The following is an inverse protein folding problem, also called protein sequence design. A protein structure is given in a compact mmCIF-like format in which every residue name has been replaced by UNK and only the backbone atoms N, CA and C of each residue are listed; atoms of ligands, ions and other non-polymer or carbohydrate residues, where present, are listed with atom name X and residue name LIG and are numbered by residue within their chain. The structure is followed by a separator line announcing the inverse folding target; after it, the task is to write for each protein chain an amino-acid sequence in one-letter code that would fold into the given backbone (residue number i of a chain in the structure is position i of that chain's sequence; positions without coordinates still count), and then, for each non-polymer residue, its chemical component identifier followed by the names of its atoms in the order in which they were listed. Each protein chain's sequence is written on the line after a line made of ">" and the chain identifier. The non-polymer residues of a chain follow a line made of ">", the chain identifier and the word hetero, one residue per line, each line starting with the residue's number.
data_IF_595277239440
#
_entry.id   IF_595277239440
#
_cell.length_a   1.000
_cell.length_b   1.000
_cell.length_c   1.000
_cell.angle_alpha   90.00
_cell.angle_beta   90.00
_cell.angle_gamma   90.00
#
_symmetry.space_group_name_H-M   'P 1'
#
loop_
_entity.id
_entity.type
_entity.pdbx_description
1 polymer ?
#
# COMPACT_ATOMS: atom_id res chain seq x y z
N UNK A 1 -13.72 17.63 5.84
CA UNK A 1 -13.77 17.97 5.36
C UNK A 1 -13.79 18.21 3.94
N UNK A 2 -14.90 18.60 3.10
CA UNK A 2 -15.21 18.22 1.67
C UNK A 2 -13.68 18.49 1.17
N UNK A 3 -12.80 17.34 0.60
CA UNK A 3 -11.29 17.61 -0.87
C UNK A 3 -11.75 16.80 -1.67
N UNK A 4 -11.61 17.39 -2.76
CA UNK A 4 -11.57 17.07 -4.05
C UNK A 4 -11.13 15.48 -4.34
N UNK A 5 -11.48 14.84 -4.50
CA UNK A 5 -10.54 13.86 -5.18
C UNK A 5 -10.79 13.52 -6.68
N UNK A 6 -9.14 13.55 -7.07
CA UNK A 6 -8.89 13.08 -8.49
C UNK A 6 -9.61 11.93 -9.13
N UNK A 7 -10.16 11.81 -10.12
CA UNK A 7 -10.54 10.89 -11.03
C UNK A 7 -9.49 10.28 -11.27
N UNK A 8 -10.47 8.44 -11.15
CA UNK A 8 -9.33 7.81 -11.33
C UNK A 8 -9.83 7.74 -13.11
N UNK A 9 -8.40 7.59 -13.98
CA UNK A 9 -8.33 7.23 -15.70
C UNK A 9 -8.08 6.26 -15.93
N UNK A 10 -9.61 5.35 -16.74
CA UNK A 10 -9.21 3.76 -17.38
C UNK A 10 -8.75 4.37 -18.43
N UNK A 11 -7.95 3.81 -18.87
CA UNK A 11 -7.77 3.71 -20.69
C UNK A 11 -8.16 2.40 -21.04
N UNK A 12 -9.70 2.70 -22.11
CA UNK A 12 -10.18 1.46 -22.24
C UNK A 12 -9.26 0.72 -23.76
N UNK A 13 -9.67 -0.78 -24.04
CA UNK A 13 -9.07 -1.24 -24.92
C UNK A 13 -8.85 -0.49 -26.76
N UNK A 14 -9.87 0.49 -26.80
CA UNK A 14 -9.54 1.18 -28.01
C UNK A 14 -9.21 2.28 -27.54
N UNK A 15 -8.08 2.97 -26.50
CA UNK A 15 -7.72 3.50 -26.21
C UNK A 15 -8.59 5.13 -25.67
N UNK A 16 -9.89 5.11 -25.42
CA UNK A 16 -10.39 5.71 -25.04
C UNK A 16 -10.10 6.19 -23.50
N UNK A 17 -10.60 7.37 -23.48
CA UNK A 17 -10.63 7.68 -21.28
C UNK A 17 -11.42 7.74 -20.63
N UNK A 18 -12.15 6.79 -19.55
CA UNK A 18 -13.76 6.62 -18.50
C UNK A 18 -12.93 7.22 -17.32
N UNK A 19 -13.66 7.97 -17.06
CA UNK A 19 -13.13 8.86 -15.41
C UNK A 19 -13.88 8.59 -14.71
N UNK A 20 -13.94 7.60 -13.75
CA UNK A 20 -14.44 7.18 -12.41
C UNK A 20 -14.15 7.33 -10.97
N UNK A 21 -14.80 7.54 -10.41
CA UNK A 21 -14.68 8.44 -8.63
C UNK A 21 -13.85 7.17 -8.14
N UNK A 22 -12.81 7.45 -7.37
CA UNK A 22 -12.44 6.95 -6.18
C UNK A 22 -13.58 6.31 -5.09
N UNK A 23 -13.53 5.24 -4.54
CA UNK A 23 -14.03 4.54 -3.74
C UNK A 23 -13.39 5.33 -2.56
N UNK A 24 -14.41 6.58 -1.75
CA UNK A 24 -14.17 6.91 -0.71
C UNK A 24 -15.00 6.51 0.31
N UNK A 25 -14.05 6.16 1.74
CA UNK A 25 -14.85 6.07 2.67
C UNK A 25 -14.23 7.17 4.08
N UNK A 26 -15.18 7.60 4.32
CA UNK A 26 -15.59 8.73 4.87
C UNK A 26 -16.08 7.79 6.51
N UNK A 27 -16.69 7.58 6.89
CA UNK A 27 -16.89 6.66 8.21
C UNK A 27 -17.00 5.04 8.70
N UNK A 28 -16.79 4.73 9.04
CA UNK A 28 -16.78 3.21 9.64
C UNK A 28 -15.57 2.42 9.51
N UNK A 29 -16.07 1.29 9.15
CA UNK A 29 -15.16 0.37 8.27
C UNK A 29 -15.58 -0.38 7.11
N UNK A 30 -14.66 -0.35 6.36
CA UNK A 30 -15.44 -1.01 4.53
C UNK A 30 -14.61 -1.96 4.19
N UNK A 31 -14.55 -2.97 3.72
CA UNK A 31 -14.16 -4.90 3.34
C UNK A 31 -14.40 -4.96 1.58
N UNK A 32 -13.06 -5.13 1.08
CA UNK A 32 -13.21 -5.44 -0.67
C UNK A 32 -12.98 -7.05 0.17
N UNK A 33 -13.93 -7.72 -0.65
CA UNK A 33 -13.89 -9.11 -0.93
C UNK A 33 -13.98 -10.34 -1.66
N UNK A 34 -14.12 -8.91 -2.83
CA UNK A 34 -13.59 -9.36 -4.45
C UNK A 34 -12.75 -8.75 -5.24
N UNK A 35 -12.81 -7.97 -6.42
CA UNK A 35 -11.60 -7.50 -6.95
C UNK A 35 -11.96 -6.35 -7.28
N UNK A 36 -11.29 -5.44 -7.17
CA UNK A 36 -11.14 -3.63 -7.43
C UNK A 36 -10.25 -3.08 -7.74
N UNK A 37 -10.29 -2.54 -9.00
CA UNK A 37 -9.53 -1.66 -9.81
C UNK A 37 -9.78 -0.05 -9.83
N UNK A 38 -9.18 0.38 -9.14
CA UNK A 38 -9.44 2.01 -9.66
C UNK A 38 -8.66 2.46 -7.67
N UNK A 39 -8.96 3.85 -7.47
CA UNK A 39 -8.12 4.33 -5.93
C UNK A 39 -9.08 4.17 -4.89
N UNK A 40 -8.66 3.71 -3.54
CA UNK A 40 -9.56 3.73 -2.50
C UNK A 40 -9.04 5.13 -1.60
N UNK A 41 -9.72 5.84 -1.01
CA UNK A 41 -9.37 6.92 -0.35
C UNK A 41 -9.86 6.79 1.26
N UNK A 42 -9.12 6.30 2.41
CA UNK A 42 -9.31 6.49 3.48
C UNK A 42 -9.33 7.46 4.79
N UNK A 43 -10.81 7.74 4.76
CA UNK A 43 -10.72 9.54 5.62
C UNK A 43 -10.08 9.07 7.14
N UNK A 44 -10.13 10.32 7.80
CA UNK A 44 -9.61 10.37 9.23
C UNK A 44 -10.58 9.20 10.31
N UNK A 45 -10.23 8.47 11.17
CA UNK A 45 -11.61 7.90 11.72
C UNK A 45 -12.02 6.86 10.90
N UNK A 46 -12.21 6.14 9.93
CA UNK A 46 -12.46 5.06 8.90
C UNK A 46 -11.20 4.16 8.84
N UNK A 47 -12.15 2.66 8.54
CA UNK A 47 -11.19 2.00 8.26
C UNK A 47 -11.29 1.15 7.12
N UNK A 48 -10.27 0.59 6.40
CA UNK A 48 -10.75 -0.50 5.26
C UNK A 48 -9.48 -1.79 5.16
N UNK A 49 -10.53 -2.35 5.14
CA UNK A 49 -9.97 -4.22 4.88
C UNK A 49 -10.12 -4.83 3.30
N UNK A 50 -8.75 -5.34 2.36
CA UNK A 50 -8.20 -6.05 1.98
C UNK A 50 -8.43 -7.24 2.23
N UNK A 51 -9.99 -7.67 2.16
CA UNK A 51 -9.88 -9.48 3.17
C UNK A 51 -9.24 -10.12 2.18
N UNK A 52 -8.84 -11.46 3.06
CA UNK A 52 -8.34 -12.36 2.31
C UNK A 52 -8.26 -12.78 0.92
N UNK A 53 -9.35 -12.80 0.41
CA UNK A 53 -9.67 -13.33 -0.62
C UNK A 53 -9.88 -12.10 -2.12
N UNK A 54 -10.13 -10.55 -1.15
CA UNK A 54 -9.76 -9.65 -1.86
C UNK A 54 -8.72 -9.19 -2.62
N UNK A 55 -8.64 -8.34 -3.53
CA UNK A 55 -7.64 -8.19 -4.81
C UNK A 55 -8.06 -6.41 -5.03
N UNK A 56 -7.29 -5.53 -4.72
CA UNK A 56 -7.29 -4.05 -5.12
C UNK A 56 -6.15 -4.36 -5.99
N UNK A 57 -6.51 -3.34 -7.22
CA UNK A 57 -5.37 -3.19 -8.25
C UNK A 57 -5.71 -1.71 -8.45
N UNK A 58 -4.77 -0.51 -7.83
CA UNK A 58 -4.60 0.73 -7.96
C UNK A 58 -4.35 1.13 -6.66
N UNK A 59 -4.42 2.57 -5.77
CA UNK A 59 -3.78 3.61 -5.56
C UNK A 59 -4.73 3.07 -3.74
N UNK A 60 -4.22 2.99 -2.50
CA UNK A 60 -4.87 3.16 -1.31
C UNK A 60 -4.31 4.28 -1.07
N UNK A 61 -4.86 5.71 -0.46
CA UNK A 61 -4.64 6.68 0.50
C UNK A 61 -5.44 6.17 1.71
N UNK A 62 -4.37 6.72 2.42
CA UNK A 62 -4.90 6.69 3.96
C UNK A 62 -4.52 7.86 4.69
N UNK A 63 -5.41 8.42 4.57
CA UNK A 63 -5.71 10.25 5.37
C UNK A 63 -5.24 10.04 6.56
N UNK A 64 -4.88 11.14 7.43
CA UNK A 64 -4.59 11.39 8.55
C UNK A 64 -5.65 10.54 9.60
N UNK A 65 -4.97 9.60 10.43
CA UNK A 65 -5.88 8.73 11.37
C UNK A 65 -7.02 8.24 10.92
N UNK A 66 -6.62 7.07 9.77
CA UNK A 66 -7.52 6.29 9.10
C UNK A 66 -6.31 5.42 9.21
N UNK A 67 -7.39 4.02 9.36
CA UNK A 67 -6.33 2.62 8.92
C UNK A 67 -6.68 1.82 8.30
N UNK A 68 -6.05 0.99 7.43
CA UNK A 68 -6.00 -0.20 6.49
C UNK A 68 -5.70 -1.21 6.81
N UNK A 69 -6.00 -2.45 6.70
CA UNK A 69 -5.12 -3.81 6.52
C UNK A 69 -5.09 -4.75 5.61
N UNK A 70 -4.43 -5.15 5.27
CA UNK A 70 -4.12 -5.60 3.52
C UNK A 70 -3.91 -7.00 4.22
N UNK A 71 -4.77 -7.79 3.97
CA UNK A 71 -5.11 -9.42 4.20
C UNK A 71 -4.86 -10.17 3.24
N UNK A 72 -5.85 -9.69 1.88
CA UNK A 72 -5.73 -10.55 0.71
C UNK A 72 -4.69 -10.13 -0.01
N UNK A 73 -4.47 -9.01 -1.63
CA UNK A 73 -3.98 -8.37 -2.62
C UNK A 73 -3.67 -7.44 -2.67
N UNK A 74 -3.11 -6.46 -2.68
CA UNK A 74 -3.06 -4.91 -3.10
C UNK A 74 -1.40 -4.93 -4.18
N UNK A 75 -2.22 -4.38 -5.37
CA UNK A 75 -1.22 -4.36 -6.32
C UNK A 75 -1.15 -2.42 -6.72
N UNK A 76 -0.76 -1.58 -6.37
CA UNK A 76 -0.01 -0.16 -6.69
C UNK A 76 0.41 0.49 -5.57
N UNK A 77 -0.01 1.78 -5.71
CA UNK A 77 0.39 2.69 -4.85
C UNK A 77 -0.76 2.61 -3.42
N UNK A 78 0.87 2.42 -2.02
CA UNK A 78 0.15 3.05 -0.94
C UNK A 78 0.78 3.94 -0.59
N UNK A 79 -0.52 5.05 0.05
CA UNK A 79 0.39 6.54 0.82
C UNK A 79 -0.69 6.12 2.34
N UNK A 80 0.50 6.45 2.90
CA UNK A 80 0.10 6.57 4.66
C UNK A 80 0.29 8.00 5.24
N UNK A 81 -0.72 8.70 5.32
CA UNK A 81 -0.31 9.61 5.99
C UNK A 81 -0.15 9.89 7.43
N UNK A 82 -0.15 10.95 7.68
CA UNK A 82 0.28 11.29 9.39
C UNK A 82 -0.51 10.69 10.52
N UNK A 83 0.05 10.05 11.32
CA UNK A 83 -1.08 9.04 12.59
C UNK A 83 -2.03 8.02 11.56
N UNK A 84 -1.97 7.31 10.23
CA UNK A 84 -2.42 6.76 9.48
C UNK A 84 -2.24 5.53 9.73
N UNK A 85 -2.17 4.29 10.02
CA UNK A 85 -1.76 2.59 9.71
C UNK A 85 -2.25 2.08 8.96
N UNK A 86 -1.20 1.15 8.21
CA UNK A 86 -1.02 0.34 7.40
C UNK A 86 -0.74 -1.15 7.97
N UNK A 87 -1.64 -1.83 8.10
CA UNK A 87 -1.18 -3.63 8.45
C UNK A 87 -1.22 -4.11 7.11
N UNK A 88 -0.18 -4.86 7.37
CA UNK A 88 0.22 -6.17 5.76
C UNK A 88 0.20 -7.41 6.45
N UNK A 89 -0.26 -7.78 6.12
CA UNK A 89 -0.62 -9.31 6.90
C UNK A 89 -0.98 -10.11 5.41
N UNK A 90 -1.23 -9.43 4.09
CA UNK A 90 -1.45 -10.73 2.76
C UNK A 90 0.02 -10.01 1.57
N UNK A 91 -0.24 -9.57 1.02
CA UNK A 91 0.26 -9.34 -0.38
C UNK A 91 0.50 -7.43 -0.49
N UNK A 92 1.40 -6.93 -0.27
CA UNK A 92 1.24 -5.61 -1.17
C UNK A 92 2.82 -5.46 -2.12
N UNK A 93 2.20 -5.17 -3.04
CA UNK A 93 3.15 -4.96 -4.26
C UNK A 93 2.89 -3.53 -5.04
N UNK A 94 3.85 -2.79 -5.13
CA UNK A 94 3.92 -1.86 -5.67
C UNK A 94 4.92 -0.24 -4.87
N UNK A 95 4.46 0.29 -5.09
CA UNK A 95 5.37 1.96 -4.28
C UNK A 95 4.61 1.89 -3.24
N UNK A 96 5.11 2.52 -2.08
CA UNK A 96 4.73 2.34 -0.33
C UNK A 96 5.62 4.26 -0.07
N UNK A 97 4.38 4.72 0.33
CA UNK A 97 4.98 6.59 0.21
C UNK A 97 4.48 6.46 1.96
N UNK A 98 5.24 6.27 3.20
CA UNK A 98 4.39 6.80 4.18
C UNK A 98 5.65 8.08 4.79
N UNK A 99 4.27 8.72 4.92
CA UNK A 99 4.58 10.19 5.70
C UNK A 99 4.73 10.06 7.47
N UNK A 100 5.47 11.47 7.50
CA UNK A 100 5.85 11.57 9.00
C UNK A 100 5.16 10.92 10.05
N UNK A 101 5.25 10.76 11.10
CA UNK A 101 3.87 10.26 11.79
C UNK A 101 3.15 8.79 11.38
N UNK A 102 3.24 8.68 9.86
CA UNK A 102 2.90 7.27 9.62
C UNK A 102 3.37 5.94 10.03
N UNK A 103 2.62 5.57 9.79
CA UNK A 103 3.22 3.75 10.25
C UNK A 103 2.75 2.13 9.39
N UNK A 104 3.56 1.79 8.74
CA UNK A 104 3.19 0.49 8.13
C UNK A 104 3.99 -0.48 8.84
N UNK A 105 3.24 -1.79 9.28
CA UNK A 105 3.45 -2.86 10.23
C UNK A 105 3.15 -4.12 8.91
N UNK A 106 4.24 -4.96 8.83
CA UNK A 106 4.39 -5.84 7.91
C UNK A 106 4.51 -6.72 8.67
N UNK A 107 3.19 -7.63 8.99
CA UNK A 107 3.30 -9.15 9.90
C UNK A 107 3.19 -10.63 9.73
N UNK A 108 3.98 -10.83 10.53
CA UNK A 108 4.39 -12.37 9.87
C UNK A 108 3.52 -13.03 8.72
N UNK A 109 4.27 -13.39 7.74
CA UNK A 109 3.74 -13.73 6.55
C UNK A 109 2.76 -12.92 5.63
N UNK A 110 3.18 -11.68 6.11
CA UNK A 110 2.91 -10.74 5.19
C UNK A 110 4.11 -10.33 4.05
N UNK A 111 4.09 -9.46 3.60
CA UNK A 111 4.47 -9.38 1.91
C UNK A 111 4.87 -8.13 2.02
N UNK A 112 5.99 -7.44 1.92
CA UNK A 112 5.72 -5.54 1.25
C UNK A 112 6.98 -5.37 0.53
N UNK A 113 6.31 -6.09 -1.06
CA UNK A 113 6.79 -6.20 -2.69
C UNK A 113 7.08 -4.77 -3.11
N UNK A 114 8.41 -4.09 -3.61
CA UNK A 114 8.53 -2.91 -4.45
C UNK A 114 9.05 -1.65 -3.27
N UNK A 115 8.96 -0.33 -4.25
CA UNK A 115 9.57 0.79 -4.06
C UNK A 115 8.75 0.89 -2.53
N UNK A 116 10.11 1.68 -1.27
CA UNK A 116 9.50 2.14 -0.05
C UNK A 116 9.97 4.12 -0.35
N UNK A 117 9.59 4.81 0.19
CA UNK A 117 9.59 5.95 0.70
C UNK A 117 8.98 6.55 1.77
N UNK A 118 10.04 6.55 2.65
CA UNK A 118 9.94 6.84 4.13
C UNK A 118 10.37 7.79 5.01
N UNK A 119 9.25 8.84 5.47
CA UNK A 119 9.22 9.44 6.47
C UNK A 119 8.49 9.46 7.76
N UNK A 120 7.95 8.78 7.90
CA UNK A 120 7.26 7.85 9.08
C UNK A 120 8.17 6.51 9.39
N UNK A 121 7.39 5.44 10.20
CA UNK A 121 8.12 4.16 10.84
C UNK A 121 7.17 3.43 9.77
N UNK A 122 8.41 2.43 9.40
CA UNK A 122 7.91 0.90 8.82
C UNK A 122 8.29 -0.11 10.00
N UNK A 123 7.37 -1.09 10.18
CA UNK A 123 8.01 -2.39 11.42
C UNK A 123 7.23 -3.34 10.45
N UNK A 124 9.04 -4.40 10.21
CA UNK A 124 8.78 -6.08 9.52
C UNK A 124 9.15 -6.34 10.42
N UNK A 125 8.13 -7.61 10.44
CA UNK A 125 7.95 -8.83 11.23
C UNK A 125 7.71 -9.48 10.19
N UNK A 126 7.42 -9.52 8.80
CA UNK A 126 7.41 -10.43 7.76
C UNK A 126 8.46 -10.27 6.62
N UNK A 127 7.92 -9.91 5.41
CA UNK A 127 9.21 -9.98 4.09
C UNK A 127 8.98 -8.67 3.42
N UNK A 128 9.77 -8.04 3.36
CA UNK A 128 10.38 -6.61 2.80
C UNK A 128 10.96 -6.92 1.76
N UNK A 129 11.07 -6.33 0.50
CA UNK A 129 11.80 -6.30 -0.56
C UNK A 129 11.63 -5.26 -1.86
N UNK A 130 12.67 -4.73 -2.24
CA UNK A 130 12.72 -3.22 -3.33
C UNK A 130 13.86 -2.20 -2.40
N UNK A 131 13.73 -1.29 -3.45
CA UNK A 131 14.42 -0.22 -3.27
C UNK A 131 13.63 0.65 -1.87
N UNK A 132 14.93 1.22 -0.77
CA UNK A 132 14.20 1.74 0.29
C UNK A 132 14.96 2.92 0.19
N UNK A 133 14.01 4.58 0.37
CA UNK A 133 14.40 5.94 0.18
C UNK A 133 13.99 6.22 1.76
N UNK A 134 14.72 6.44 2.66
CA UNK A 134 14.38 7.02 3.74
C UNK A 134 14.80 8.79 3.94
N UNK A 135 13.61 8.87 4.49
CA UNK A 135 13.84 10.73 4.20
C UNK A 135 13.18 10.98 5.88
N UNK A 136 14.29 11.14 6.62
CA UNK A 136 13.57 11.32 7.91
C UNK A 136 13.17 10.61 8.78
N UNK A 137 12.50 9.58 8.21
CA UNK A 137 11.68 7.90 8.77
C UNK A 137 12.81 7.54 9.39
N UNK A 138 12.13 6.15 9.88
CA UNK A 138 12.66 4.56 10.06
C UNK A 138 11.81 3.33 9.58
N UNK A 139 13.11 2.71 9.08
CA UNK A 139 12.78 0.71 8.60
C UNK A 139 13.32 0.20 9.45
N UNK A 140 12.52 -0.48 10.36
CA UNK A 140 12.90 -1.12 11.60
C UNK A 140 12.59 -2.97 10.95
N UNK A 141 13.76 -3.64 10.45
CA UNK A 141 13.33 -5.07 10.45
C UNK A 141 13.69 -5.74 11.85
N UNK A 142 12.41 -6.40 12.53
CA UNK A 142 12.20 -6.68 13.49
C UNK A 142 12.30 -8.24 13.81
N UNK A 143 12.38 -8.92 14.62
CA UNK A 143 12.35 -10.24 15.03
C UNK A 143 11.50 -11.06 14.14
N UNK A 144 11.85 -12.44 13.70
CA UNK A 144 11.15 -12.99 12.47
C UNK A 144 11.12 -12.18 11.06
N UNK A 145 11.32 -11.58 10.88
CA UNK A 145 11.86 -10.17 9.58
C UNK A 145 12.39 -10.33 8.94
N UNK A 146 12.39 -10.47 7.74
CA UNK A 146 13.31 -10.52 6.44
C UNK A 146 13.24 -9.57 5.35
N UNK A 147 14.77 -9.30 5.17
CA UNK A 147 14.48 -8.34 3.69
C UNK A 147 14.89 -9.21 2.40
N UNK A 148 14.28 -9.77 1.74
CA UNK A 148 14.58 -10.44 0.47
C UNK A 148 15.42 -9.67 -0.60
N UNK A 149 16.55 -9.90 -0.80
CA UNK A 149 17.85 -9.60 -1.50
C UNK A 149 17.12 -9.71 -3.19
N UNK A 150 17.43 -8.86 -4.21
CA UNK A 150 17.50 -8.82 -5.50
C UNK A 150 18.58 -9.84 -5.99
N UNK A 151 18.07 -10.71 -6.98
CA UNK A 151 18.53 -11.46 -7.84
C UNK A 151 19.35 -10.63 -8.73
N UNK A 152 20.88 -10.73 -9.83
CA UNK A 152 21.44 -9.77 -10.65
C UNK A 152 20.66 -11.03 -11.68
N UNK A 153 20.21 -9.74 -12.56
CA UNK A 153 19.72 -10.55 -14.57
C UNK A 153 20.91 -10.51 -15.35
N UNK A 154 20.42 -10.92 -16.35
CA UNK A 154 21.78 -11.15 -17.34
C UNK A 154 21.86 -9.80 -18.08
N UNK A 155 21.67 -8.35 -17.63
CA UNK A 155 22.36 -7.51 -17.92
C UNK A 155 22.55 -6.30 -16.97
N UNK A 156 22.91 -7.43 -15.53
CA UNK A 156 23.10 -6.56 -14.18
C UNK A 156 21.90 -6.30 -13.37
N UNK A 157 20.87 -6.01 -14.03
CA UNK A 157 19.52 -5.60 -13.40
C UNK A 157 19.16 -5.86 -11.74
N UNK A 158 18.60 -5.42 -11.25
CA UNK A 158 18.34 -6.07 -9.74
C UNK A 158 16.83 -6.79 -9.74
N UNK A 159 16.61 -8.20 -10.11
CA UNK A 159 15.44 -8.62 -10.48
C UNK A 159 14.98 -9.12 -8.65
N UNK A 160 13.79 -8.74 -8.05
CA UNK A 160 12.82 -9.46 -7.06
C UNK A 160 12.07 -10.94 -7.79
N UNK A 161 12.51 -11.92 -7.19
CA UNK A 161 11.63 -12.92 -7.73
C UNK A 161 10.81 -13.33 -6.31
N UNK A 162 9.64 -13.02 -6.36
CA UNK A 162 8.62 -13.36 -5.45
C UNK A 162 8.56 -14.88 -4.45
#
# INVERSE_FOLDING_TARGET
>A
MDHEHALDIHILADGSEERRQPWVITDGHERLTGAHSGGVCVHAEASFEVARRGRLSGSLSLQPGSSARIAGQHAGSLHVGAGAVAEVVGDQSGSVHVEDGGLVKVHPGGKLAGSLHVAGLVENRGIRGGPVQVSGGVVEDLDGGSVKQPTKGPRGENVYRW
#
